data_IF_674358016230
#
_entry.id   IF_674358016230
#
_cell.length_a   1.000
_cell.length_b   1.000
_cell.length_c   1.000
_cell.angle_alpha   90.00
_cell.angle_beta   90.00
_cell.angle_gamma   90.00
#
_symmetry.space_group_name_H-M   'P 1'
#
loop_
_entity.id
_entity.type
_entity.pdbx_description
1 polymer ?
#
# COMPACT_ATOMS: atom_id res chain seq x y z
N UNK A 1 -13.68 -4.50 -14.13
CA UNK A 1 -13.47 -3.68 -13.31
C UNK A 1 -14.87 -3.09 -12.50
N UNK A 2 -15.50 -2.89 -13.26
CA UNK A 2 -17.00 -2.82 -12.55
C UNK A 2 -17.23 -3.75 -11.40
N UNK A 3 -17.32 -5.38 -11.45
CA UNK A 3 -17.35 -6.33 -10.57
C UNK A 3 -16.89 -6.16 -9.95
N UNK A 4 -15.11 -6.32 -9.67
CA UNK A 4 -14.30 -5.93 -8.55
C UNK A 4 -14.39 -4.72 -7.63
N UNK A 5 -14.81 -3.36 -7.98
CA UNK A 5 -15.52 -2.57 -7.25
C UNK A 5 -16.87 -2.51 -6.89
N UNK A 6 -17.55 -3.59 -7.25
CA UNK A 6 -18.94 -3.61 -6.39
C UNK A 6 -18.39 -4.81 -5.39
N UNK A 7 -17.40 -6.11 -5.80
CA UNK A 7 -17.18 -6.77 -4.71
C UNK A 7 -16.49 -6.05 -3.62
N UNK A 8 -15.82 -4.45 -3.67
CA UNK A 8 -15.26 -4.02 -2.68
C UNK A 8 -16.33 -2.91 -1.79
N UNK A 9 -17.26 -2.87 -2.69
CA UNK A 9 -18.22 -1.70 -1.71
C UNK A 9 -19.12 -3.13 -1.04
N UNK A 10 -19.42 -4.01 -1.29
CA UNK A 10 -20.23 -5.38 -0.93
C UNK A 10 -19.37 -5.41 0.61
N UNK A 11 -17.90 -5.53 0.97
CA UNK A 11 -16.90 -6.27 1.25
C UNK A 11 -16.39 -5.04 2.30
N UNK A 12 -16.88 -3.55 2.29
CA UNK A 12 -16.89 -2.22 2.73
C UNK A 12 -17.09 -2.33 4.08
N UNK A 13 -18.04 -2.78 4.74
CA UNK A 13 -18.29 -2.74 6.43
C UNK A 13 -17.86 -3.65 7.19
N UNK A 14 -16.70 -4.62 6.51
CA UNK A 14 -15.88 -5.88 7.02
C UNK A 14 -14.48 -5.69 6.89
N UNK A 15 -14.21 -4.50 5.72
CA UNK A 15 -12.99 -4.02 5.69
C UNK A 15 -12.51 -3.43 6.99
N UNK A 16 -13.32 -2.12 7.41
CA UNK A 16 -13.36 -1.54 8.18
C UNK A 16 -13.58 -1.97 9.86
N UNK A 17 -14.15 -2.84 9.73
CA UNK A 17 -14.59 -3.40 11.27
C UNK A 17 -14.35 -4.73 11.23
N UNK A 18 -13.13 -5.35 11.95
CA UNK A 18 -12.84 -6.55 12.50
C UNK A 18 -13.88 -7.59 13.00
N UNK A 19 -14.45 -6.67 13.85
CA UNK A 19 -15.74 -7.16 14.66
C UNK A 19 -16.77 -7.81 14.03
N UNK A 20 -17.44 -6.86 12.82
CA UNK A 20 -17.95 -7.48 11.29
C UNK A 20 -17.84 -8.68 10.64
N UNK A 21 -16.54 -8.27 10.85
CA UNK A 21 -15.98 -9.43 10.06
C UNK A 21 -15.86 -10.62 10.35
N UNK A 22 -15.88 -10.93 12.12
CA UNK A 22 -15.58 -11.94 12.41
C UNK A 22 -17.35 -12.44 12.93
N UNK A 23 -17.95 -11.72 12.76
CA UNK A 23 -19.37 -11.78 13.23
C UNK A 23 -19.75 -13.47 12.71
N UNK A 24 -20.43 -14.18 13.17
CA UNK A 24 -20.93 -15.38 13.25
C UNK A 24 -21.96 -15.42 12.20
N UNK A 25 -23.07 -14.57 12.51
CA UNK A 25 -24.19 -13.51 11.32
C UNK A 25 -23.59 -13.55 9.90
N UNK A 26 -22.40 -13.01 9.88
CA UNK A 26 -22.09 -12.56 8.99
C UNK A 26 -20.95 -13.74 8.02
N UNK A 27 -21.06 -14.92 8.60
CA UNK A 27 -20.18 -16.05 8.03
C UNK A 27 -20.71 -16.12 6.72
N UNK A 28 -21.93 -16.87 6.54
CA UNK A 28 -22.13 -17.37 5.22
C UNK A 28 -21.64 -16.32 4.14
N UNK A 29 -22.79 -15.03 3.83
CA UNK A 29 -22.48 -14.07 3.57
C UNK A 29 -20.57 -13.81 2.82
N UNK A 30 -19.90 -13.63 4.07
CA UNK A 30 -18.47 -13.50 4.17
C UNK A 30 -17.62 -14.43 3.15
N UNK A 31 -18.21 -15.77 3.63
CA UNK A 31 -17.47 -16.81 2.54
C UNK A 31 -17.94 -16.91 1.66
N UNK A 32 -19.45 -16.55 0.92
CA UNK A 32 -19.94 -16.84 -0.45
C UNK A 32 -19.21 -15.65 -1.53
N UNK A 33 -19.00 -14.12 -0.09
CA UNK A 33 -18.51 -13.11 -1.16
C UNK A 33 -17.13 -13.24 -1.48
N UNK A 34 -16.29 -14.24 -0.55
CA UNK A 34 -14.73 -14.06 -0.73
C UNK A 34 -14.46 -15.32 -1.45
N UNK A 35 -15.19 -16.60 -1.91
CA UNK A 35 -15.15 -17.75 -2.56
C UNK A 35 -15.66 -16.84 -4.26
N UNK A 36 -17.00 -16.10 -4.42
CA UNK A 36 -16.88 -15.37 -5.76
C UNK A 36 -15.84 -14.48 -6.11
N UNK A 37 -15.61 -13.93 -5.09
CA UNK A 37 -14.20 -12.52 -5.79
C UNK A 37 -12.79 -13.66 -5.85
N UNK A 38 -12.63 -14.73 -5.09
CA UNK A 38 -11.23 -15.76 -5.74
C UNK A 38 -11.65 -15.91 -7.02
N UNK A 39 -12.62 -16.69 -7.21
CA UNK A 39 -13.10 -17.25 -8.19
C UNK A 39 -12.76 -16.49 -9.54
N UNK A 40 -13.88 -15.11 -9.55
CA UNK A 40 -13.63 -14.12 -10.68
C UNK A 40 -12.44 -13.75 -11.11
N UNK A 41 -11.79 -13.58 -10.18
CA UNK A 41 -9.91 -13.42 -10.20
C UNK A 41 -9.20 -14.78 -11.07
N UNK A 42 -9.44 -15.76 -10.70
CA UNK A 42 -9.18 -17.16 -11.08
C UNK A 42 -9.83 -17.78 -12.37
N UNK A 43 -10.78 -17.66 -12.69
CA UNK A 43 -11.28 -17.68 -14.16
C UNK A 43 -11.60 -17.04 -15.25
N UNK A 44 -11.44 -15.38 -14.46
CA UNK A 44 -11.27 -14.63 -16.33
C UNK A 44 -10.23 -12.93 -15.83
N UNK A 45 -9.38 -13.44 -16.60
CA UNK A 45 -8.28 -12.11 -16.15
C UNK A 45 -9.04 -10.93 -17.05
N UNK A 46 -8.84 -9.97 -16.43
CA UNK A 46 -9.78 -9.04 -17.28
C UNK A 46 -9.19 -8.73 -18.69
N UNK A 47 -9.62 -8.43 -20.25
CA UNK A 47 -8.93 -8.14 -21.56
C UNK A 47 -8.04 -6.96 -21.30
N UNK A 48 -8.55 -6.29 -20.42
CA UNK A 48 -7.26 -5.10 -20.18
C UNK A 48 -5.91 -5.47 -19.31
N UNK A 49 -6.05 -6.26 -18.49
CA UNK A 49 -4.87 -7.09 -17.59
C UNK A 49 -4.38 -7.84 -18.33
N UNK A 50 -4.78 -8.31 -19.38
CA UNK A 50 -4.12 -9.52 -20.07
C UNK A 50 -3.16 -8.56 -21.42
N UNK A 51 -3.65 -7.93 -21.29
CA UNK A 51 -3.16 -6.72 -22.53
C UNK A 51 -1.48 -5.94 -21.77
N UNK A 52 -1.37 -5.63 -20.77
CA UNK A 52 -0.48 -5.22 -19.79
C UNK A 52 0.34 -5.54 -19.41
N UNK A 53 1.38 -5.53 -20.36
CA UNK A 53 2.72 -6.58 -19.95
C UNK A 53 3.57 -5.94 -18.64
N UNK A 54 3.29 -7.30 -17.77
CA UNK A 54 3.93 -7.05 -16.43
C UNK A 54 2.64 -7.14 -15.43
N UNK A 55 1.45 -6.86 -15.94
CA UNK A 55 0.20 -7.09 -14.89
C UNK A 55 0.09 -7.97 -14.68
N UNK A 56 -0.02 -9.40 -15.41
CA UNK A 56 -0.07 -10.77 -14.76
C UNK A 56 0.27 -10.82 -13.78
N UNK A 57 1.24 -10.80 -13.66
CA UNK A 57 2.09 -10.88 -12.43
C UNK A 57 1.52 -10.27 -10.87
N UNK A 58 0.58 -9.13 -10.99
CA UNK A 58 0.02 -8.80 -10.07
C UNK A 58 -1.18 -9.25 -9.98
N UNK A 59 -1.77 -9.28 -10.69
CA UNK A 59 -2.90 -10.26 -10.77
C UNK A 59 -2.80 -11.81 -10.07
N UNK A 60 -2.23 -12.40 -10.87
CA UNK A 60 -1.76 -13.62 -10.06
C UNK A 60 -1.54 -13.73 -8.56
N UNK A 61 -0.55 -12.86 -8.06
CA UNK A 61 -0.76 -12.59 -6.68
C UNK A 61 -1.74 -11.87 -6.15
N UNK A 62 -2.40 -11.19 -6.41
CA UNK A 62 -3.89 -11.03 -5.76
C UNK A 62 -4.72 -11.99 -5.75
N UNK A 63 -4.77 -12.85 -6.97
CA UNK A 63 -5.50 -14.28 -6.96
C UNK A 63 -4.97 -15.22 -5.55
N UNK A 64 -3.46 -15.34 -5.83
CA UNK A 64 -2.98 -16.03 -4.66
C UNK A 64 -3.31 -15.71 -3.26
N UNK A 65 -3.36 -14.39 -3.01
CA UNK A 65 -3.64 -13.53 -1.82
C UNK A 65 -4.92 -13.65 -1.24
N UNK A 66 -5.96 -13.63 -2.10
CA UNK A 66 -6.96 -13.66 -1.77
C UNK A 66 -7.55 -15.34 -1.74
N UNK A 67 -7.09 -15.69 -2.20
CA UNK A 67 -7.16 -17.63 -1.98
C UNK A 67 -6.74 -17.95 -0.12
N UNK A 68 -5.39 -17.35 -0.05
CA UNK A 68 -5.05 -17.34 1.27
C UNK A 68 -6.04 -16.53 2.30
N UNK A 69 -6.48 -15.28 2.18
CA UNK A 69 -7.67 -14.58 2.60
C UNK A 69 -8.39 -15.61 3.11
N UNK A 70 -8.98 -16.12 2.17
CA UNK A 70 -10.72 -17.22 2.16
C UNK A 70 -9.95 -18.04 3.11
N UNK A 71 -8.71 -19.05 3.04
CA UNK A 71 -8.62 -20.46 3.30
C UNK A 71 -7.93 -19.63 4.97
N UNK A 72 -7.53 -18.75 5.53
CA UNK A 72 -7.54 -18.15 6.90
C UNK A 72 -9.07 -18.17 7.59
N UNK A 73 -9.74 -17.23 6.88
CA UNK A 73 -11.09 -17.01 7.19
C UNK A 73 -11.78 -18.31 7.50
N UNK A 74 -12.11 -19.17 6.88
CA UNK A 74 -12.59 -20.64 6.95
C UNK A 74 -11.92 -21.35 7.53
N UNK A 75 -10.75 -21.38 7.85
CA UNK A 75 -10.27 -21.68 8.92
C UNK A 75 -9.93 -21.34 10.67
N UNK A 76 -10.99 -20.46 10.38
CA UNK A 76 -11.90 -19.12 11.48
C UNK A 76 -10.44 -18.56 12.41
N UNK A 77 -9.17 -18.42 11.70
CA UNK A 77 -8.28 -17.66 11.84
C UNK A 77 -8.20 -15.57 11.57
N UNK A 78 -9.44 -15.53 11.61
CA UNK A 78 -9.95 -13.84 11.60
C UNK A 78 -9.00 -12.55 11.47
N UNK A 79 -8.13 -12.34 12.15
CA UNK A 79 -7.26 -11.56 12.27
C UNK A 79 -6.59 -11.21 11.38
N UNK A 80 -5.89 -12.11 11.23
CA UNK A 80 -4.84 -12.60 9.91
C UNK A 80 -5.56 -12.49 8.50
N UNK A 81 -6.44 -13.24 8.84
CA UNK A 81 -7.82 -13.27 7.04
C UNK A 81 -8.07 -11.79 6.72
N UNK A 82 -8.73 -11.01 8.04
CA UNK A 82 -9.31 -9.69 8.02
C UNK A 82 -7.83 -8.71 7.43
N UNK A 83 -6.78 -8.54 8.27
CA UNK A 83 -5.43 -7.80 7.86
C UNK A 83 -5.00 -8.12 6.40
N UNK A 84 -4.75 -9.52 6.01
CA UNK A 84 -4.77 -9.50 4.65
C UNK A 84 -5.59 -9.19 3.62
N UNK A 85 -6.79 -9.08 4.00
CA UNK A 85 -8.45 -8.78 3.43
C UNK A 85 -8.34 -6.56 2.77
N UNK A 86 -7.70 -6.50 4.10
CA UNK A 86 -7.26 -5.01 4.24
C UNK A 86 -6.40 -4.85 3.10
N UNK A 87 -4.99 -5.73 3.30
CA UNK A 87 -4.14 -5.38 2.24
C UNK A 87 -4.35 -5.57 0.56
N UNK A 88 -5.31 -6.50 0.31
CA UNK A 88 -6.06 -6.49 -1.15
C UNK A 88 -5.84 -5.27 -1.98
N UNK A 89 -6.23 -4.12 -0.88
CA UNK A 89 -6.34 -2.88 -1.71
C UNK A 89 -5.12 -2.32 -1.82
N UNK A 90 -4.11 -2.67 -1.52
CA UNK A 90 -2.40 -2.03 -2.12
C UNK A 90 -2.28 -3.37 -3.29
N UNK A 91 -2.74 -4.02 -3.23
CA UNK A 91 -2.86 -4.60 -4.80
C UNK A 91 -3.88 -3.75 -6.01
N UNK A 92 -4.89 -3.32 -5.28
CA UNK A 92 -5.71 -2.78 -6.06
C UNK A 92 -4.75 -1.29 -6.08
N UNK A 93 -3.78 -0.82 -5.70
CA UNK A 93 -3.05 0.98 -5.38
C UNK A 93 -1.51 0.52 -6.67
N UNK A 94 -1.26 -0.43 -6.68
CA UNK A 94 -0.08 -1.27 -7.80
C UNK A 94 -0.69 -1.61 -8.76
N UNK A 95 -1.77 -1.84 -9.23
CA UNK A 95 -2.14 -2.10 -10.60
C UNK A 95 -3.34 -0.93 -10.82
N UNK A 96 -3.52 -0.06 -10.16
CA UNK A 96 -4.38 0.92 -10.84
C UNK A 96 -3.77 2.51 -10.65
N UNK A 97 -2.18 2.07 -10.03
CA UNK A 97 -1.09 3.26 -10.35
C UNK A 97 -0.36 3.07 -11.46
N UNK A 98 -0.55 1.71 -12.33
CA UNK A 98 0.00 0.49 -12.83
C UNK A 98 -1.11 1.09 -14.58
N UNK A 99 -2.40 1.90 -13.71
CA UNK A 99 -3.19 1.49 -15.70
C UNK A 99 -3.56 3.11 -15.87
N UNK A 100 -1.98 4.20 -15.42
CA UNK A 100 -1.94 5.30 -15.84
C UNK A 100 -1.43 5.17 -17.68
N UNK A 101 -2.48 5.61 -18.34
CA UNK A 101 -1.86 6.00 -19.40
C UNK A 101 -1.66 7.98 -19.23
N UNK A 102 -0.20 8.53 -19.42
CA UNK A 102 -0.27 9.75 -19.35
C UNK A 102 -1.53 10.14 -21.09
N UNK A 103 -2.29 11.61 -20.44
CA UNK A 103 -2.55 11.97 -21.25
C UNK A 103 -1.81 12.35 -22.16
N UNK A 104 -1.14 12.28 -23.31
CA UNK A 104 0.09 12.41 -24.46
C UNK A 104 -0.56 13.97 -24.70
N UNK A 105 -0.21 15.34 -23.66
CA UNK A 105 -0.06 16.40 -24.04
C UNK A 105 -0.13 17.23 -22.65
N UNK A 106 -0.88 16.74 -21.70
CA UNK A 106 -0.61 17.62 -20.47
C UNK A 106 0.89 17.30 -19.28
N UNK A 107 1.62 18.86 -19.63
CA UNK A 107 2.66 19.00 -19.16
C UNK A 107 2.54 19.45 -17.24
N UNK A 108 1.18 18.86 -16.82
CA UNK A 108 0.54 18.47 -15.66
C UNK A 108 0.81 17.22 -15.15
N UNK A 109 1.93 17.16 -13.97
CA UNK A 109 1.67 16.01 -13.25
C UNK A 109 0.70 15.18 -12.45
N UNK A 110 -0.40 15.93 -13.27
CA UNK A 110 -1.82 15.07 -13.06
C UNK A 110 -1.66 14.01 -12.71
N UNK A 111 -1.92 12.42 -11.46
CA UNK A 111 -2.49 11.80 -11.63
C UNK A 111 -4.55 12.37 -11.83
N UNK A 112 -4.89 12.04 -12.82
CA UNK A 112 -6.68 12.08 -13.40
C UNK A 112 -6.95 11.16 -11.97
N UNK A 113 -7.45 11.66 -10.99
CA UNK A 113 -8.37 11.82 -9.89
C UNK A 113 -9.12 10.50 -10.53
N UNK A 114 -9.68 9.46 -10.04
CA UNK A 114 -10.77 8.90 -10.63
C UNK A 114 -11.86 9.58 -10.40
N UNK A 115 -12.33 10.19 -11.78
CA UNK A 115 -13.89 10.63 -11.55
C UNK A 115 -14.84 10.06 -10.38
N UNK A 116 -15.52 10.55 -9.46
CA UNK A 116 -16.16 9.87 -8.35
C UNK A 116 -17.33 9.36 -9.52
N UNK A 117 -17.52 7.99 -9.28
CA UNK A 117 -18.11 7.20 -9.97
C UNK A 117 -19.25 7.44 -9.98
N UNK A 118 -20.09 8.11 -11.08
CA UNK A 118 -21.77 8.97 -10.73
C UNK A 118 -22.43 8.25 -10.33
N UNK A 119 -22.81 6.95 -9.41
CA UNK A 119 -23.70 6.30 -9.31
C UNK A 119 -23.36 6.10 -7.75
N UNK A 120 -22.11 6.77 -6.54
CA UNK A 120 -22.16 7.48 -5.61
C UNK A 120 -22.45 8.38 -5.59
N UNK A 121 -24.18 8.31 -5.61
CA UNK A 121 -24.53 9.86 -4.22
C UNK A 121 -23.88 9.96 -3.14
N UNK A 122 -22.73 10.91 -2.92
CA UNK A 122 -22.18 11.40 -1.53
C UNK A 122 -23.37 11.60 -0.85
N UNK A 123 -23.58 10.84 0.32
CA UNK A 123 -24.67 11.06 1.16
C UNK A 123 -23.80 12.17 2.04
N UNK A 124 -23.19 13.32 1.75
CA UNK A 124 -22.70 14.46 2.42
C UNK A 124 -23.12 15.24 2.96
N UNK A 125 -24.88 14.89 2.98
CA UNK A 125 -25.28 16.07 3.23
C UNK A 125 -25.94 15.83 4.96
N UNK A 126 -24.95 15.09 5.66
CA UNK A 126 -25.05 14.60 6.71
C UNK A 126 -23.66 14.21 7.41
N UNK A 127 -22.35 14.95 6.74
CA UNK A 127 -21.19 14.23 7.72
C UNK A 127 -20.99 15.42 9.18
N UNK A 128 -21.62 14.23 9.85
CA UNK A 128 -21.36 14.85 11.13
C UNK A 128 -19.64 14.46 11.33
N UNK A 129 -18.95 15.32 11.09
CA UNK A 129 -17.68 15.36 10.94
C UNK A 129 -17.46 15.16 12.71
N UNK A 130 -16.53 14.12 12.60
CA UNK A 130 -15.88 13.07 14.23
C UNK A 130 -16.60 11.89 14.34
N UNK A 131 -17.57 11.38 13.69
CA UNK A 131 -18.00 10.21 13.86
C UNK A 131 -17.41 9.05 13.61
N UNK A 132 -17.04 8.03 14.36
CA UNK A 132 -16.12 6.49 13.69
C UNK A 132 -17.00 5.98 12.70
N UNK A 133 -18.08 6.33 11.95
CA UNK A 133 -18.59 6.57 10.65
C UNK A 133 -18.05 6.65 10.00
N UNK A 134 -17.82 8.13 9.60
CA UNK A 134 -17.22 9.16 8.61
C UNK A 134 -15.16 8.38 8.57
N UNK A 135 -14.48 8.12 9.75
CA UNK A 135 -13.04 7.54 9.69
C UNK A 135 -13.71 6.48 8.69
N UNK A 136 -14.79 5.39 8.65
CA UNK A 136 -14.76 4.10 7.91
C UNK A 136 -14.74 4.58 6.78
N UNK A 137 -15.50 5.83 6.43
CA UNK A 137 -15.69 5.93 5.00
C UNK A 137 -14.69 6.97 4.60
N UNK A 138 -13.56 7.50 5.08
CA UNK A 138 -12.52 8.10 4.34
C UNK A 138 -11.60 6.95 4.20
N UNK A 139 -11.61 5.99 5.02
CA UNK A 139 -10.58 4.93 4.81
C UNK A 139 -10.98 3.89 3.87
N UNK A 140 -11.94 4.15 3.15
CA UNK A 140 -13.03 3.23 2.27
C UNK A 140 -12.07 4.28 1.17
N UNK A 141 -12.84 5.32 0.91
CA UNK A 141 -12.21 6.34 -0.48
C UNK A 141 -10.74 6.28 -0.31
N UNK A 142 -9.53 6.29 0.45
CA UNK A 142 -8.41 6.36 0.49
C UNK A 142 -8.00 4.86 -0.28
N UNK A 143 -8.84 3.60 0.55
CA UNK A 143 -8.07 2.14 0.02
C UNK A 143 -8.34 2.28 -1.29
N UNK A 144 -9.52 3.14 -2.17
CA UNK A 144 -10.55 2.90 -3.55
C UNK A 144 -9.83 3.77 -4.30
N UNK A 145 -8.95 4.39 -3.91
CA UNK A 145 -8.64 5.72 -4.63
C UNK A 145 -9.05 6.91 -4.66
N UNK A 146 -10.25 7.28 -4.10
CA UNK A 146 -10.95 8.31 -4.18
C UNK A 146 -10.57 8.99 -2.88
N UNK A 147 -8.84 9.64 -3.08
CA UNK A 147 -8.17 10.31 -2.31
C UNK A 147 -8.75 11.67 -2.00
N UNK A 148 -9.45 12.54 -2.34
CA UNK A 148 -10.05 13.99 -2.50
C UNK A 148 -11.27 13.74 -1.66
N UNK A 149 -11.73 12.73 -1.67
CA UNK A 149 -12.63 12.47 -0.49
C UNK A 149 -12.76 12.18 0.69
N UNK A 150 -11.64 10.98 0.44
CA UNK A 150 -10.54 11.20 1.78
C UNK A 150 -10.06 12.13 2.71
N UNK A 151 -9.53 12.76 1.85
CA UNK A 151 -8.89 13.82 2.08
C UNK A 151 -10.01 14.59 3.11
N UNK A 152 -11.09 15.12 2.24
CA UNK A 152 -12.31 16.11 2.89
C UNK A 152 -12.62 15.61 3.90
N UNK A 153 -12.73 14.36 4.26
CA UNK A 153 -13.33 13.61 5.71
C UNK A 153 -12.04 13.79 6.63
N UNK A 154 -10.75 13.36 6.24
CA UNK A 154 -9.81 13.51 6.76
C UNK A 154 -9.89 15.20 7.85
N UNK A 155 -10.01 15.92 6.47
CA UNK A 155 -9.68 17.64 7.35
C UNK A 155 -11.06 18.38 8.14
N UNK A 156 -12.11 17.56 7.66
CA UNK A 156 -12.92 17.58 9.14
C UNK A 156 -12.81 17.13 10.12
N UNK A 157 -12.13 15.93 10.55
CA UNK A 157 -12.20 15.29 11.42
C UNK A 157 -10.78 16.28 11.91
N UNK A 158 -9.84 16.16 11.63
CA UNK A 158 -8.73 16.74 11.95
C UNK A 158 -9.36 18.58 12.48
N UNK A 159 -10.06 19.33 11.90
CA UNK A 159 -10.72 20.69 12.44
C UNK A 159 -11.66 20.81 13.58
N UNK A 160 -12.38 19.73 13.21
CA UNK A 160 -13.43 19.45 14.37
C UNK A 160 -12.71 18.63 15.45
N UNK A 161 -11.21 17.91 15.51
CA UNK A 161 -10.92 17.23 16.75
C UNK A 161 -10.58 17.63 17.93
N UNK A 162 -11.51 17.39 18.92
CA UNK A 162 -11.48 18.09 20.33
C UNK A 162 -10.40 17.01 20.96
N UNK A 163 -9.46 17.01 22.19
CA UNK A 163 -9.16 15.58 23.19
C UNK A 163 -10.77 15.35 23.85
N UNK A 164 -10.27 13.87 23.89
CA UNK A 164 -11.88 13.24 25.22
C UNK A 164 -11.97 13.96 26.35
N UNK A 165 -12.61 14.43 26.91
CA UNK A 165 -12.89 14.78 28.54
C UNK A 165 -12.05 13.62 29.58
N UNK A 166 -11.52 14.52 29.93
CA UNK A 166 -10.86 13.01 31.20
C UNK A 166 -12.56 12.34 31.72
N UNK A 167 -12.06 11.29 32.19
CA UNK A 167 -12.99 10.08 32.36
C UNK A 167 -14.00 10.07 31.32
N UNK A 168 -14.13 10.78 29.96
CA UNK A 168 -15.39 10.42 28.82
C UNK A 168 -15.37 9.06 28.07
N UNK A 169 -16.21 8.40 28.23
CA UNK A 169 -16.30 7.07 27.15
C UNK A 169 -16.89 7.56 25.73
N UNK A 170 -16.71 8.81 25.42
CA UNK A 170 -18.13 9.50 24.59
C UNK A 170 -17.14 8.59 23.52
N UNK A 171 -17.96 7.90 22.20
CA UNK A 171 -17.22 7.57 21.12
C UNK A 171 -16.62 9.02 19.99
N UNK A 172 -15.74 9.04 20.50
CA UNK A 172 -15.09 10.41 19.69
C UNK A 172 -13.76 9.79 19.29
N UNK A 173 -13.10 10.00 17.63
CA UNK A 173 -12.06 10.20 16.75
C UNK A 173 -10.87 10.09 17.97
N UNK A 174 -10.20 8.85 18.05
CA UNK A 174 -9.22 8.43 19.06
C UNK A 174 -7.56 9.48 18.39
N UNK A 175 -6.84 9.58 19.49
CA UNK A 175 -5.62 10.38 19.12
C UNK A 175 -4.83 9.31 18.19
N UNK A 176 -5.19 8.08 17.99
CA UNK A 176 -4.28 6.92 17.06
C UNK A 176 -5.22 7.00 15.37
N UNK A 177 -6.31 7.40 15.67
CA UNK A 177 -6.67 7.57 14.38
C UNK A 177 -6.48 9.32 13.72
N UNK A 178 -5.79 10.40 14.58
CA UNK A 178 -5.33 11.24 14.29
C UNK A 178 -4.14 10.63 13.42
N UNK A 179 -3.06 10.16 14.10
CA UNK A 179 -2.16 9.45 13.71
C UNK A 179 -1.87 8.83 12.51
N UNK A 180 -3.04 8.10 12.24
CA UNK A 180 -3.88 7.58 11.02
C UNK A 180 -3.87 8.17 9.63
N UNK A 181 -4.87 9.09 10.08
CA UNK A 181 -4.98 9.94 8.87
C UNK A 181 -3.60 10.87 8.56
N UNK A 182 -2.95 10.90 9.30
CA UNK A 182 -1.66 11.73 8.63
C UNK A 182 -0.99 11.04 7.79
N UNK A 183 -0.87 9.87 8.46
CA UNK A 183 -0.10 8.82 7.74
C UNK A 183 -0.31 8.66 6.22
N UNK A 184 -1.72 8.80 5.91
CA UNK A 184 -2.98 8.57 5.01
C UNK A 184 -2.53 9.93 3.93
N UNK A 185 -2.48 10.99 4.67
CA UNK A 185 -2.51 12.27 3.84
C UNK A 185 -0.70 12.45 3.36
N UNK A 186 0.25 11.85 4.18
CA UNK A 186 1.91 12.00 3.79
C UNK A 186 1.72 10.73 2.71
N UNK A 187 1.15 9.69 2.90
CA UNK A 187 1.32 8.64 1.62
C UNK A 187 0.60 9.31 0.32
N UNK A 188 -0.47 10.18 0.33
CA UNK A 188 -1.23 10.82 -0.58
C UNK A 188 0.13 11.98 -1.31
N UNK A 189 0.02 12.81 -0.45
CA UNK A 189 1.31 13.95 -1.08
C UNK A 189 2.99 13.26 -1.33
N UNK A 190 3.24 12.45 -1.09
CA UNK A 190 4.40 11.90 -0.66
C UNK A 190 4.47 10.90 -2.26
N UNK A 191 4.12 10.03 -2.05
CA UNK A 191 3.54 8.98 -3.10
C UNK A 191 2.68 8.93 -3.80
N UNK A 192 1.85 9.44 -4.05
CA UNK A 192 0.74 9.44 -4.80
C UNK A 192 0.90 10.72 -5.91
N UNK A 193 0.30 11.78 -5.31
CA UNK A 193 0.46 13.28 -6.04
C UNK A 193 1.92 13.77 -6.18
N UNK A 194 3.01 13.47 -5.27
CA UNK A 194 4.12 14.05 -4.99
C UNK A 194 4.30 15.49 -5.09
N UNK A 195 3.18 15.78 -4.23
CA UNK A 195 3.18 17.58 -4.28
C UNK A 195 3.66 18.51 -2.86
N UNK A 196 4.88 18.52 -3.06
CA UNK A 196 5.35 18.88 -1.54
C UNK A 196 4.25 20.49 -1.50
N UNK A 197 3.93 21.30 -2.12
CA UNK A 197 3.50 22.33 -2.09
C UNK A 197 2.21 22.33 -1.71
N UNK A 198 1.10 21.35 -2.03
CA UNK A 198 -0.07 20.73 -1.35
C UNK A 198 0.23 20.19 -0.45
N UNK A 199 1.13 19.41 0.13
CA UNK A 199 1.18 18.73 1.26
C UNK A 199 1.85 20.12 2.42
N UNK A 200 2.65 20.88 2.37
CA UNK A 200 2.57 21.93 3.17
C UNK A 200 1.71 22.94 3.14
N UNK A 201 0.89 23.38 2.40
CA UNK A 201 -0.74 23.95 2.28
C UNK A 201 -1.96 23.06 3.24
N UNK A 202 -1.89 21.75 3.34
CA UNK A 202 -2.72 20.91 3.54
C UNK A 202 -2.47 21.17 5.42
N UNK A 203 -0.91 20.64 5.56
CA UNK A 203 -0.67 20.76 6.87
C UNK A 203 -0.38 22.01 7.61
N UNK A 204 -0.71 22.85 7.04
CA UNK A 204 -0.44 24.34 7.39
C UNK A 204 -1.60 24.50 7.78
N UNK A 205 -3.10 24.38 7.24
CA UNK A 205 -4.69 24.27 7.88
C UNK A 205 -4.47 23.69 9.05
N UNK A 206 -3.78 22.24 8.81
CA UNK A 206 -4.15 21.31 10.24
C UNK A 206 -4.00 22.30 11.58
N UNK A 207 -2.57 22.35 11.54
CA UNK A 207 -1.96 23.57 12.98
C UNK A 207 -2.70 24.49 13.26
N UNK A 208 -4.03 24.77 12.39
CA UNK A 208 -4.45 25.90 13.02
C UNK A 208 -5.59 25.34 14.04
N UNK A 209 -5.74 23.99 14.40
CA UNK A 209 -6.44 23.46 15.40
C UNK A 209 -5.57 23.67 16.52
N UNK A 210 -5.60 24.55 17.57
CA UNK A 210 -4.74 23.77 18.85
C UNK A 210 -5.33 23.31 19.91
N UNK A 211 -6.22 22.31 19.58
CA UNK A 211 -7.21 20.87 20.36
C UNK A 211 -6.33 19.71 19.94
N UNK A 212 -4.97 19.68 18.91
CA UNK A 212 -4.73 19.15 18.43
C UNK A 212 -3.24 18.50 19.77
N UNK A 213 -2.95 16.97 19.82
CA UNK A 213 -2.31 16.83 20.83
C UNK A 213 -0.68 17.43 20.57
N UNK A 214 0.06 17.92 21.73
CA UNK A 214 1.10 18.36 21.48
C UNK A 214 2.60 17.87 20.29
N UNK A 215 2.74 16.28 20.72
CA UNK A 215 3.05 15.16 19.95
C UNK A 215 2.90 15.45 17.97
N UNK A 216 1.54 15.71 17.71
CA UNK A 216 1.36 15.55 16.62
C UNK A 216 1.25 16.91 15.76
N UNK A 217 1.25 17.90 16.99
CA UNK A 217 1.86 19.75 16.60
C UNK A 217 3.03 19.41 16.22
N UNK A 218 4.20 18.88 16.75
CA UNK A 218 5.50 19.14 16.63
C UNK A 218 5.50 17.73 15.36
N UNK A 219 5.05 16.49 15.28
CA UNK A 219 5.26 16.00 13.55
C UNK A 219 4.35 16.27 12.67
N UNK A 220 3.50 17.39 12.92
CA UNK A 220 3.23 18.16 11.62
C UNK A 220 4.27 19.16 11.23
N UNK A 221 5.31 20.06 12.17
CA UNK A 221 5.80 20.93 11.80
C UNK A 221 7.19 20.23 11.08
N UNK A 222 7.67 19.33 11.68
CA UNK A 222 8.84 18.47 11.26
C UNK A 222 8.36 18.00 9.97
N UNK A 223 6.85 17.68 9.62
CA UNK A 223 6.87 17.17 8.34
C UNK A 223 6.73 18.44 6.96
N UNK A 224 6.12 19.51 7.68
CA UNK A 224 6.38 21.24 6.71
C UNK A 224 7.23 21.33 6.88
N UNK A 225 8.40 21.07 7.49
CA UNK A 225 9.81 20.93 7.33
C UNK A 225 10.69 20.29 6.36
N UNK A 226 10.23 18.79 6.08
CA UNK A 226 11.10 17.77 5.61
C UNK A 226 10.15 18.32 3.93
N UNK A 227 8.86 18.92 3.71
CA UNK A 227 8.33 18.84 2.65
C UNK A 227 8.84 19.97 1.47
N UNK A 228 9.03 21.11 2.66
CA UNK A 228 9.60 22.19 2.31
C UNK A 228 11.11 22.02 1.82
N UNK A 229 12.07 21.10 2.25
CA UNK A 229 13.40 20.64 1.90
C UNK A 229 13.00 19.72 0.79
N UNK A 230 11.94 19.12 0.74
CA UNK A 230 11.80 18.17 -0.51
C UNK A 230 11.50 18.94 -1.73
N UNK A 231 10.71 19.85 -1.38
CA UNK A 231 10.66 20.58 -2.82
C UNK A 231 11.77 21.34 -3.30
N UNK A 232 12.74 21.81 -2.59
CA UNK A 232 14.00 22.51 -2.83
C UNK A 232 15.12 21.40 -3.67
N UNK A 233 14.82 20.24 -3.51
CA UNK A 233 15.16 19.36 -4.24
C UNK A 233 14.36 18.39 -5.43
N UNK A 234 13.10 18.59 -5.44
CA UNK A 234 12.09 18.17 -6.63
C UNK A 234 12.06 18.70 -7.78
N UNK A 235 13.06 19.77 -8.00
CA UNK A 235 13.49 20.19 -9.31
C UNK A 235 14.02 19.06 -10.68
N UNK A 236 14.00 17.72 -9.69
CA UNK A 236 14.84 16.39 -11.06
C UNK A 236 13.43 16.11 -11.16
N UNK A 237 12.99 15.69 -12.78
CA UNK A 237 12.35 15.13 -12.88
C UNK A 237 13.15 13.71 -13.14
N UNK A 238 12.28 13.46 -11.87
CA UNK A 238 13.11 11.85 -12.05
C UNK A 238 12.18 10.66 -12.50
N UNK A 239 11.56 10.90 -13.68
CA UNK A 239 10.36 10.02 -14.79
C UNK A 239 11.44 9.62 -15.72
N UNK A 240 12.70 10.69 -15.65
CA UNK A 240 13.69 10.98 -16.72
C UNK A 240 15.33 10.49 -16.61
N UNK A 241 15.15 10.33 -15.27
CA UNK A 241 16.88 9.70 -14.80
C UNK A 241 16.85 7.93 -15.07
N UNK A 242 18.43 7.72 -15.46
CA UNK A 242 18.45 6.51 -15.86
C UNK A 242 18.10 5.32 -14.58
N UNK A 243 17.94 4.11 -14.68
CA UNK A 243 17.67 3.13 -13.76
C UNK A 243 18.84 3.48 -12.95
N UNK A 244 20.47 3.12 -13.26
CA UNK A 244 21.19 3.56 -12.19
C UNK A 244 21.11 4.72 -11.46
N UNK A 245 20.98 5.94 -12.05
CA UNK A 245 20.86 7.20 -10.92
C UNK A 245 19.69 6.98 -10.36
N UNK A 246 18.23 6.21 -10.36
CA UNK A 246 17.50 5.84 -9.81
C UNK A 246 17.75 5.09 -8.90
N UNK A 247 18.36 4.19 -9.12
CA UNK A 247 18.85 2.81 -7.90
C UNK A 247 19.56 3.30 -6.94
N UNK A 248 20.99 4.35 -7.36
CA UNK A 248 21.95 5.24 -6.86
C UNK A 248 21.14 6.26 -5.31
N UNK A 249 20.08 6.55 -5.78
CA UNK A 249 19.41 7.81 -4.88
C UNK A 249 18.61 7.20 -4.32
N UNK A 250 17.56 5.88 -4.71
CA UNK A 250 17.22 5.02 -3.56
C UNK A 250 18.14 4.67 -2.47
N UNK A 251 19.32 4.03 -3.32
CA UNK A 251 20.34 3.53 -1.99
C UNK A 251 20.56 4.48 -1.00
N UNK A 252 21.15 6.24 -1.97
CA UNK A 252 21.48 7.34 -1.06
C UNK A 252 20.24 7.51 0.23
N UNK A 253 18.89 7.63 -0.19
CA UNK A 253 17.43 7.92 0.55
C UNK A 253 17.53 6.90 1.37
N UNK A 254 17.39 5.64 0.91
CA UNK A 254 16.89 4.43 1.54
C UNK A 254 18.23 3.75 2.17
N UNK A 255 19.15 3.41 2.00
CA UNK A 255 20.24 2.96 3.18
C UNK A 255 20.56 3.03 4.37
N UNK A 256 20.25 4.68 4.60
CA UNK A 256 20.96 5.23 6.30
C UNK A 256 20.23 4.75 7.36
N UNK A 257 18.97 4.13 7.22
CA UNK A 257 18.39 4.19 8.00
C UNK A 257 17.21 2.75 8.36
N UNK A 258 17.54 1.87 6.87
CA UNK A 258 16.77 0.91 6.79
C UNK A 258 16.87 -0.15 7.35
N UNK A 259 16.74 -0.59 8.83
CA UNK A 259 16.45 -1.51 9.65
C UNK A 259 15.53 -2.89 9.66
N UNK A 260 14.86 -2.79 8.88
CA UNK A 260 13.76 -3.36 9.09
C UNK A 260 12.65 -3.41 9.95
N UNK A 261 12.89 -2.63 10.98
CA UNK A 261 12.28 -2.53 11.69
C UNK A 261 10.70 -1.38 11.46
N UNK A 262 9.38 -1.51 11.81
CA UNK A 262 8.87 -0.33 11.91
C UNK A 262 8.82 1.15 12.38
N UNK A 263 8.92 1.84 11.45
CA UNK A 263 9.48 3.87 11.61
C UNK A 263 7.75 4.12 12.30
N UNK A 264 8.46 4.85 12.88
CA UNK A 264 7.49 5.57 13.71
C UNK A 264 6.88 6.62 12.86
N UNK A 265 4.86 6.43 12.61
CA UNK A 265 4.52 7.24 11.50
C UNK A 265 5.10 9.08 11.92
N UNK A 266 5.40 9.64 12.97
CA UNK A 266 5.79 10.58 13.24
C UNK A 266 7.31 10.60 12.77
N UNK A 267 8.08 10.19 12.18
CA UNK A 267 9.56 10.17 11.93
C UNK A 267 9.43 10.98 10.53
N UNK A 268 9.94 11.97 9.93
CA UNK A 268 9.97 12.54 9.11
C UNK A 268 10.52 11.81 7.64
N UNK A 269 11.12 10.85 8.17
CA UNK A 269 12.32 9.85 7.30
C UNK A 269 10.81 8.89 5.90
N UNK A 270 9.96 9.06 7.09
CA UNK A 270 8.47 8.49 6.37
C UNK A 270 8.26 8.93 4.82
N UNK A 271 8.65 9.97 4.83
CA UNK A 271 8.26 11.18 3.98
C UNK A 271 9.24 10.95 2.33
N UNK A 272 10.43 10.29 2.92
CA UNK A 272 11.17 10.41 2.01
C UNK A 272 11.23 9.02 1.35
N UNK A 273 11.02 7.79 2.46
CA UNK A 273 10.65 6.52 1.70
C UNK A 273 9.30 6.59 1.04
N UNK A 274 7.95 7.03 1.18
CA UNK A 274 7.36 7.21 0.21
C UNK A 274 7.32 7.77 -0.57
N UNK A 275 8.47 9.02 -0.96
CA UNK A 275 8.26 9.51 -2.05
C UNK A 275 9.05 8.27 -3.22
N UNK A 276 10.64 7.95 -2.84
CA UNK A 276 10.58 7.20 -3.12
C UNK A 276 10.52 5.68 -3.42
N UNK A 277 9.54 5.18 -2.90
CA UNK A 277 8.69 3.89 -3.30
C UNK A 277 7.94 4.27 -4.09
N UNK A 278 6.67 5.52 -4.49
CA UNK A 278 6.36 5.92 -5.24
C UNK A 278 6.54 5.96 -7.05
N UNK A 279 8.28 6.69 -6.69
CA UNK A 279 9.29 6.75 -7.84
C UNK A 279 9.50 4.96 -8.63
N UNK A 280 9.77 4.47 -7.73
CA UNK A 280 10.36 3.28 -7.82
C UNK A 280 8.69 2.02 -8.48
N UNK A 281 7.77 2.65 -8.41
CA UNK A 281 6.35 2.08 -8.62
C UNK A 281 6.46 1.92 -10.03
N UNK A 282 6.45 3.96 -10.17
CA UNK A 282 6.44 4.35 -11.58
C UNK A 282 7.12 3.54 -12.54
N UNK A 283 8.53 3.29 -12.17
CA UNK A 283 9.76 3.14 -13.06
C UNK A 283 9.63 0.85 -13.19
N UNK A 284 8.99 0.37 -12.29
CA UNK A 284 9.17 -0.40 -12.32
C UNK A 284 7.88 -0.65 -13.22
N UNK A 285 6.61 -0.25 -12.98
CA UNK A 285 5.87 -0.54 -14.49
C UNK A 285 6.12 0.24 -15.72
N UNK A 286 7.01 1.66 -15.99
CA UNK A 286 6.98 2.09 -17.25
C UNK A 286 8.23 1.36 -18.11
N UNK A 287 9.08 0.71 -17.72
CA UNK A 287 9.98 -0.10 -18.18
C UNK A 287 10.31 -1.42 -17.58
N UNK A 288 9.20 -2.33 -18.20
CA UNK A 288 9.07 -3.98 -17.33
C UNK A 288 9.90 -5.07 -17.57
N UNK A 289 10.61 -4.62 -18.98
CA UNK A 289 11.66 -5.90 -19.31
C UNK A 289 13.56 -5.00 -19.08
N UNK A 290 13.07 -3.84 -18.61
CA UNK A 290 15.17 -3.29 -17.24
C UNK A 290 15.46 -4.01 -16.95
N UNK A 291 16.68 -4.56 -17.10
CA UNK A 291 17.62 -5.52 -16.09
C UNK A 291 17.66 -5.10 -14.41
N UNK A 292 16.93 -3.96 -14.28
CA UNK A 292 17.24 -3.46 -13.12
C UNK A 292 16.24 -3.62 -12.22
N UNK A 293 14.92 -4.01 -13.12
CA UNK A 293 13.81 -4.09 -12.19
C UNK A 293 14.28 -5.28 -10.91
N UNK A 294 14.61 -6.32 -10.93
CA UNK A 294 14.67 -7.80 -10.06
C UNK A 294 15.53 -6.37 -8.33
N UNK A 295 16.22 -5.46 -8.70
CA UNK A 295 16.93 -4.53 -8.23
C UNK A 295 16.03 -3.71 -7.10
N UNK A 296 14.64 -3.28 -7.80
CA UNK A 296 14.17 -2.33 -7.91
C UNK A 296 12.94 -3.01 -6.78
N UNK A 297 12.39 -4.09 -6.93
CA UNK A 297 11.47 -5.25 -6.37
C UNK A 297 12.38 -5.36 -4.79
N UNK A 298 13.47 -5.50 -5.07
CA UNK A 298 14.22 -5.76 -3.47
C UNK A 298 14.16 -4.36 -2.65
N UNK A 299 14.43 -3.21 -3.29
CA UNK A 299 14.25 -1.92 -2.67
C UNK A 299 12.83 -1.76 -2.33
N UNK A 300 11.67 -1.95 -3.32
CA UNK A 300 10.48 -1.61 -2.56
C UNK A 300 10.49 -2.99 -1.99
N UNK A 301 10.66 -4.36 -1.51
CA UNK A 301 10.36 -4.59 -0.83
C UNK A 301 10.84 -4.09 1.03
N UNK A 302 12.14 -3.46 0.95
CA UNK A 302 12.81 -3.30 2.05
C UNK A 302 12.07 -1.74 2.80
N UNK A 303 12.00 -0.97 1.64
CA UNK A 303 10.84 0.21 1.99
C UNK A 303 9.29 -0.38 2.41
N UNK A 304 8.68 -0.85 1.74
CA UNK A 304 7.30 -1.33 2.15
C UNK A 304 7.31 -2.37 3.44
N UNK A 305 8.34 -2.81 4.39
CA UNK A 305 8.68 -3.51 5.46
C UNK A 305 8.67 -1.92 6.40
N UNK A 306 9.34 -1.07 6.19
CA UNK A 306 9.73 -0.31 6.57
C UNK A 306 8.81 0.74 7.37
N UNK A 307 8.23 0.79 5.99
CA UNK A 307 6.56 2.00 5.85
C UNK A 307 5.49 0.58 6.31
N UNK A 308 5.56 -0.84 7.16
CA UNK A 308 4.96 -0.91 7.38
C UNK A 308 3.79 -0.86 8.88
N UNK A 309 4.17 0.08 9.55
CA UNK A 309 3.74 0.96 10.42
C UNK A 309 2.21 1.65 9.86
N UNK A 310 2.73 2.39 8.70
CA UNK A 310 1.71 2.82 7.99
C UNK A 310 0.80 2.47 7.02
N UNK A 311 1.01 0.96 6.42
CA UNK A 311 -0.01 0.48 5.69
C UNK A 311 0.48 -1.16 6.94
N UNK A 312 -1.17 -1.25 7.05
CA UNK A 312 -1.29 -2.88 7.92
C UNK A 312 -1.08 -3.86 7.35
N UNK A 313 -0.40 -4.12 5.86
CA UNK A 313 0.22 -4.89 5.52
C UNK A 313 0.97 -4.46 4.69
N UNK A 314 2.27 -4.95 4.57
CA UNK A 314 3.54 -4.80 3.47
C UNK A 314 3.50 -5.60 2.34
N UNK A 315 3.76 -4.80 1.13
CA UNK A 315 3.70 -5.74 -0.22
C UNK A 315 5.30 -6.47 -0.45
N UNK A 316 5.97 -5.88 0.73
CA UNK A 316 7.19 -6.57 0.73
C UNK A 316 7.29 -7.76 0.47
N UNK A 317 6.19 -8.94 1.12
CA UNK A 317 6.87 -10.21 1.07
C UNK A 317 6.29 -10.37 -0.95
N UNK A 318 5.28 -9.75 -1.18
CA UNK A 318 5.07 -9.92 -2.69
C UNK A 318 5.79 -9.85 -3.73
N UNK A 319 6.52 -8.64 -3.35
CA UNK A 319 8.11 -8.08 -4.36
C UNK A 319 9.28 -9.16 -3.98
N UNK A 320 9.30 -9.36 -3.06
CA UNK A 320 10.65 -10.27 -2.73
C UNK A 320 10.68 -11.88 -3.74
N UNK A 321 9.21 -11.96 -3.44
CA UNK A 321 9.29 -13.26 -4.29
C UNK A 321 8.85 -13.01 -5.80
N UNK A 322 8.17 -11.84 -6.28
CA UNK A 322 8.36 -11.57 -7.39
C UNK A 322 9.98 -11.45 -7.83
N UNK A 323 10.28 -10.76 -7.18
CA UNK A 323 11.86 -10.64 -7.80
C UNK A 323 12.69 -12.02 -7.90
N UNK A 324 12.10 -13.25 -6.89
CA UNK A 324 12.83 -14.35 -7.20
C UNK A 324 12.13 -15.02 -8.64
N UNK A 325 11.24 -15.47 -8.71
CA UNK A 325 10.42 -16.34 -9.23
C UNK A 325 10.38 -15.50 -10.65
N UNK A 326 10.57 -14.27 -11.25
CA UNK A 326 10.66 -13.92 -12.41
C UNK A 326 11.70 -13.70 -13.34
N UNK A 327 12.97 -13.49 -11.79
CA UNK A 327 14.20 -12.83 -12.02
C UNK A 327 15.57 -14.14 -11.53
N UNK A 328 15.01 -15.56 -11.75
CA UNK A 328 15.87 -16.22 -10.89
C UNK A 328 17.68 -16.20 -10.93
N UNK A 329 17.93 -15.84 -12.05
CA UNK A 329 19.10 -15.71 -13.42
C UNK A 329 19.44 -14.48 -12.14
N UNK A 330 19.15 -13.47 -11.82
CA UNK A 330 19.22 -12.46 -11.38
C UNK A 330 20.40 -12.63 -10.26
N UNK A 331 21.44 -11.39 -9.64
CA UNK A 331 22.28 -11.67 -8.75
C UNK A 331 21.86 -11.10 -7.36
N UNK A 332 20.63 -10.13 -7.55
CA UNK A 332 19.96 -9.90 -6.63
C UNK A 332 19.12 -11.36 -6.14
N UNK A 333 18.51 -11.99 -7.02
CA UNK A 333 17.41 -12.80 -6.39
C UNK A 333 17.74 -13.61 -5.05
N UNK A 334 19.17 -14.05 -5.19
CA UNK A 334 19.40 -14.61 -3.23
C UNK A 334 19.36 -13.71 -2.19
N UNK A 335 19.31 -12.84 -2.51
CA UNK A 335 18.83 -11.57 -1.71
C UNK A 335 17.84 -11.60 -1.76
N UNK A 336 16.93 -10.94 -2.39
CA UNK A 336 15.41 -11.38 -2.35
C UNK A 336 15.05 -12.35 -0.79
N UNK A 337 15.27 -13.89 -1.85
CA UNK A 337 15.52 -14.91 -0.89
C UNK A 337 15.32 -15.14 0.46
N UNK A 338 16.68 -14.28 0.51
CA UNK A 338 16.94 -14.02 1.85
C UNK A 338 16.39 -13.44 2.80
N UNK A 339 15.75 -12.00 2.11
CA UNK A 339 15.17 -11.03 2.89
C UNK A 339 13.55 -11.37 3.35
N UNK A 340 13.02 -12.48 2.39
CA UNK A 340 12.05 -12.90 2.25
C UNK A 340 11.67 -13.87 3.51
N UNK A 341 13.05 -15.20 3.54
CA UNK A 341 12.87 -15.37 4.80
C UNK A 341 13.14 -15.17 5.87
N UNK A 342 14.06 -14.44 6.11
CA UNK A 342 14.37 -13.41 7.11
C UNK A 342 12.98 -12.55 7.87
N UNK A 343 12.27 -12.03 6.95
CA UNK A 343 11.10 -11.13 7.31
C UNK A 343 9.48 -12.07 7.59
N UNK A 344 9.96 -13.47 7.19
CA UNK A 344 8.97 -14.70 7.62
C UNK A 344 9.10 -15.28 8.75
N UNK A 345 10.93 -15.37 9.04
CA UNK A 345 11.15 -16.06 10.24
C UNK A 345 10.71 -14.57 11.60
N UNK A 346 11.25 -13.15 11.44
CA UNK A 346 10.68 -12.40 12.19
C UNK A 346 9.00 -12.08 12.31
N UNK A 347 8.02 -12.19 11.57
CA UNK A 347 6.66 -12.34 11.66
C UNK A 347 6.17 -13.62 12.43
N UNK A 348 6.43 -14.90 12.25
CA UNK A 348 6.23 -16.06 12.45
C UNK A 348 6.42 -16.72 13.86
N UNK A 349 8.22 -16.25 13.79
CA UNK A 349 8.97 -17.00 15.03
C UNK A 349 10.05 -17.87 14.28
N UNK A 350 10.60 -19.00 15.07
CA UNK A 350 11.17 -19.89 14.52
C UNK A 350 10.55 -20.90 14.04
N UNK A 351 9.15 -21.39 14.31
CA UNK A 351 8.88 -22.32 13.98
C UNK A 351 7.43 -21.76 12.81
N UNK A 352 8.02 -21.44 11.44
CA UNK A 352 7.41 -21.40 10.47
C UNK A 352 6.43 -22.44 9.92
N UNK A 353 5.11 -21.91 9.75
CA UNK A 353 4.49 -22.89 9.03
C UNK A 353 4.73 -23.39 7.69
N UNK A 354 4.10 -24.35 7.89
CA UNK A 354 4.77 -25.74 6.36
C UNK A 354 4.48 -25.11 5.13
N UNK A 355 3.45 -24.42 5.01
CA UNK A 355 3.55 -23.40 3.38
C UNK A 355 4.33 -22.59 3.05
N UNK A 356 5.32 -21.90 4.33
CA UNK A 356 6.05 -20.74 4.06
C UNK A 356 7.02 -21.06 4.07
N UNK A 357 7.28 -22.94 4.51
CA UNK A 357 9.71 -23.31 4.40
C UNK A 357 8.92 -24.05 3.14
N UNK A 358 7.78 -24.58 2.43
CA UNK A 358 7.73 -24.65 1.13
C UNK A 358 7.50 -23.68 0.22
N UNK A 359 6.84 -22.55 0.04
CA UNK A 359 7.37 -21.39 -0.95
C UNK A 359 8.81 -21.20 -0.72
N UNK A 360 9.28 -21.02 0.46
CA UNK A 360 10.97 -20.64 0.58
C UNK A 360 11.88 -21.96 -0.26
N UNK A 361 11.46 -23.06 -0.03
CA UNK A 361 12.42 -23.95 -0.62
C UNK A 361 12.20 -24.12 -2.12
N UNK A 362 11.17 -24.26 -2.44
CA UNK A 362 10.10 -23.31 -4.43
C UNK A 362 11.08 -22.73 -4.52
N UNK A 363 11.16 -21.59 -3.98
CA UNK A 363 12.40 -20.31 -4.29
C UNK A 363 13.49 -20.80 -4.22
N UNK A 364 14.04 -21.50 -3.65
CA UNK A 364 15.36 -21.92 -3.26
C UNK A 364 15.46 -22.36 -4.60
N UNK A 365 14.92 -23.85 -5.22
CA UNK A 365 14.82 -24.52 -6.17
C UNK A 365 14.98 -23.84 -7.50
N UNK A 366 13.77 -22.88 -7.62
CA UNK A 366 13.54 -21.74 -8.68
C UNK A 366 15.08 -21.27 -9.54
N UNK A 367 15.97 -20.66 -8.11
CA UNK A 367 16.97 -20.32 -8.11
C UNK A 367 18.14 -20.79 -8.75
N UNK A 368 18.13 -22.53 -8.03
CA UNK A 368 19.43 -23.30 -8.42
C UNK A 368 18.96 -23.50 -9.11
N UNK A 369 17.83 -24.06 -10.20
CA UNK A 369 17.60 -24.74 -11.14
C UNK A 369 18.04 -23.69 -12.32
N UNK A 370 17.52 -22.24 -12.71
CA UNK A 370 17.58 -21.32 -13.38
C UNK A 370 19.34 -21.09 -13.28
N UNK A 371 20.35 -21.60 -12.44
CA UNK A 371 21.86 -21.29 -12.54
C UNK A 371 22.56 -22.22 -12.76
N UNK A 372 21.26 -23.87 -13.58
CA UNK A 372 22.44 -24.75 -13.70
C UNK A 372 23.16 -24.76 -15.18
N UNK A 373 23.58 -24.62 -15.37
CA UNK A 373 24.44 -24.56 -16.98
C UNK A 373 23.80 -25.58 -17.90
N UNK A 374 23.49 -25.22 -18.88
CA UNK A 374 22.37 -26.27 -19.82
C UNK A 374 23.24 -27.12 -20.43
N UNK A 375 22.66 -27.91 -19.57
CA UNK A 375 22.94 -29.92 -20.26
C UNK A 375 23.20 -29.82 -21.47
N UNK A 376 24.54 -30.00 -22.06
CA UNK A 376 24.56 -30.48 -23.40
C UNK A 376 24.25 -31.26 -23.65
N UNK A 377 22.60 -31.76 -24.26
CA UNK A 377 22.66 -32.97 -24.80
C UNK A 377 22.70 -32.48 -26.49
N UNK A 378 23.76 -33.41 -26.44
CA UNK A 378 24.49 -33.63 -27.79
C UNK A 378 23.70 -34.95 -28.73
#
# INVERSE_FOLDING_TARGET
MHYFYGTLIQLKPYLVSLDEFKDPKNKEYLTALLTDFEKKILEQEPPEIEKAEGFNVTYLLMARHLREVKHLYDAAVYEPAWQKLNATTNFCMACHTRLFKPSLGSGATGLIEARPFEGLKQESSGISAGSAKDLRDAEFYFISHNYLAALQIYDAVIRQFKPPAAGSSTVGVAVEDLQKIYERKLAYFARVKRDPEGAISSLKDDRKNQNLPPRIRENIQTWIDKFADWKKKAASDYARVSDEELLKLVKTTGYQELTGQPISGGDPYVIDLLWVSGVLYERVFRTPNSSAIPEMLYWLAKIERDLGSIHIYSLADVYLRECVINFPKSPIARQCLNEYELGMKQKMGPSSPEYINSSINLMRKTIEEANKPASHEN
#
